data_IF_384897422821
#
_entry.id   IF_384897422821
#
_cell.length_a   1.000
_cell.length_b   1.000
_cell.length_c   1.000
_cell.angle_alpha   90.00
_cell.angle_beta   90.00
_cell.angle_gamma   90.00
#
_symmetry.space_group_name_H-M   'P 1'
#
loop_
_entity.id
_entity.type
_entity.pdbx_description
1 polymer ?
#
# COMPACT_ATOMS: atom_id res chain seq x y z
N UNK A 1 15.14 8.72 11.93
CA UNK A 1 14.86 7.53 13.15
C UNK A 1 16.12 7.69 13.77
N UNK A 2 15.88 7.42 15.53
CA UNK A 2 16.59 7.80 16.43
C UNK A 2 16.66 6.13 17.34
N UNK A 3 15.37 5.61 17.23
CA UNK A 3 15.66 4.12 18.14
C UNK A 3 14.38 3.58 17.63
N UNK A 4 14.72 2.00 17.69
CA UNK A 4 13.40 1.22 17.02
C UNK A 4 13.33 0.29 18.30
N UNK A 5 12.34 0.32 18.62
CA UNK A 5 11.44 -0.62 19.97
C UNK A 5 11.22 -2.19 19.21
N UNK A 6 11.90 -2.94 18.96
CA UNK A 6 11.64 -4.39 18.65
C UNK A 6 10.92 -5.33 19.44
N UNK A 7 9.78 -5.92 19.22
CA UNK A 7 8.76 -6.96 19.73
C UNK A 7 9.27 -8.19 20.51
N UNK A 8 10.05 -8.87 21.79
CA UNK A 8 10.00 -10.35 22.10
C UNK A 8 9.11 -10.95 21.89
N UNK A 9 8.80 -12.14 21.10
CA UNK A 9 7.68 -13.02 20.96
C UNK A 9 7.64 -13.72 22.31
N UNK A 10 8.89 -13.74 22.98
CA UNK A 10 9.57 -14.91 23.78
C UNK A 10 8.85 -14.68 25.13
N UNK A 11 9.38 -13.34 25.59
CA UNK A 11 9.30 -12.30 26.84
C UNK A 11 8.14 -11.64 26.64
N UNK A 12 7.40 -11.18 25.69
CA UNK A 12 6.49 -10.54 25.58
C UNK A 12 6.50 -9.19 25.75
N UNK A 13 7.52 -8.35 25.43
CA UNK A 13 8.41 -7.35 25.81
C UNK A 13 9.06 -6.70 24.60
N UNK A 14 9.30 -5.20 24.74
CA UNK A 14 9.60 -4.26 23.60
C UNK A 14 11.55 -4.77 24.05
N UNK A 15 11.85 -4.24 23.04
CA UNK A 15 13.76 -4.00 23.60
C UNK A 15 13.88 -3.12 22.72
N UNK A 16 14.36 -1.96 23.30
CA UNK A 16 14.65 -0.97 22.67
C UNK A 16 16.29 -0.91 22.16
N UNK A 17 16.54 -0.42 20.64
CA UNK A 17 17.59 -0.49 20.13
C UNK A 17 18.23 0.84 19.44
N UNK A 18 19.54 1.16 19.86
CA UNK A 18 19.81 2.94 19.47
C UNK A 18 19.82 2.73 18.18
N UNK A 19 19.52 3.90 17.05
CA UNK A 19 20.02 3.86 16.01
C UNK A 19 21.57 3.51 15.55
N UNK A 20 21.71 2.47 14.33
CA UNK A 20 23.20 2.23 14.36
C UNK A 20 23.41 0.96 14.49
N UNK A 21 22.16 -0.46 15.53
CA UNK A 21 22.54 -1.39 15.84
C UNK A 21 21.84 -2.05 16.26
N UNK A 22 21.77 -3.21 15.60
CA UNK A 22 20.49 -4.50 15.17
C UNK A 22 20.00 -4.87 16.61
N UNK A 23 19.01 -5.51 16.83
CA UNK A 23 19.05 -6.38 17.92
C UNK A 23 20.07 -7.61 17.79
N UNK A 24 20.30 -7.90 18.87
CA UNK A 24 20.66 -9.19 18.84
C UNK A 24 19.79 -10.38 17.83
N UNK A 25 20.11 -11.33 16.93
CA UNK A 25 19.80 -12.18 16.75
C UNK A 25 18.71 -11.65 15.09
N UNK A 26 18.74 -10.61 15.06
CA UNK A 26 18.29 -10.05 13.65
C UNK A 26 18.63 -9.87 12.62
N UNK A 27 17.99 -10.47 11.44
CA UNK A 27 18.54 -10.16 9.80
C UNK A 27 19.13 -8.85 9.31
N UNK A 28 20.18 -9.08 8.98
CA UNK A 28 20.96 -7.68 8.55
C UNK A 28 19.74 -7.20 7.39
N UNK A 29 19.34 -6.19 7.52
CA UNK A 29 18.21 -5.31 6.81
C UNK A 29 19.09 -4.22 5.82
N UNK A 30 17.84 -3.65 5.04
CA UNK A 30 17.89 -2.53 4.49
C UNK A 30 18.64 -1.55 5.37
N UNK A 31 18.79 -0.96 6.68
CA UNK A 31 19.11 -0.45 7.60
C UNK A 31 19.70 -1.08 8.67
N UNK A 32 20.84 -0.73 8.99
CA UNK A 32 21.61 -1.20 9.99
C UNK A 32 21.14 -1.32 11.75
N UNK A 33 19.94 -1.75 11.50
CA UNK A 33 18.91 -1.81 12.45
C UNK A 33 17.73 -2.97 12.53
N UNK A 34 18.33 -3.88 11.59
CA UNK A 34 17.38 -4.94 11.85
C UNK A 34 16.39 -4.80 10.60
N UNK A 35 15.98 -4.12 10.44
CA UNK A 35 15.03 -3.95 9.49
C UNK A 35 15.21 -3.88 8.02
N UNK A 36 13.89 -4.40 7.30
CA UNK A 36 14.11 -5.37 6.01
C UNK A 36 13.15 -3.84 5.03
N UNK A 37 12.97 -3.92 3.81
CA UNK A 37 12.27 -3.19 2.81
C UNK A 37 10.87 -2.86 3.14
N UNK A 38 10.83 -1.32 3.22
CA UNK A 38 9.42 -0.92 3.30
C UNK A 38 9.01 -1.05 2.06
N UNK A 39 7.62 -1.12 1.74
CA UNK A 39 6.87 -0.06 0.68
C UNK A 39 5.92 0.67 1.31
N UNK A 40 4.92 0.80 0.83
CA UNK A 40 3.95 1.55 0.82
C UNK A 40 3.88 2.19 2.59
N UNK A 41 3.44 3.41 2.96
CA UNK A 41 3.63 3.61 3.86
C UNK A 41 2.21 5.48 4.30
N UNK A 42 1.39 5.05 5.45
CA UNK A 42 0.78 6.16 5.69
C UNK A 42 1.11 7.04 6.87
N UNK A 43 0.97 8.25 6.48
CA UNK A 43 1.07 8.97 7.47
C UNK A 43 -0.20 9.71 8.53
N UNK A 44 -0.39 8.89 9.60
CA UNK A 44 -1.67 9.24 10.32
C UNK A 44 -1.10 10.79 11.33
N UNK A 45 -1.87 11.81 10.49
CA UNK A 45 -1.98 13.14 11.31
C UNK A 45 -2.02 13.62 12.56
N UNK A 46 -1.55 14.06 13.30
CA UNK A 46 -1.90 15.03 14.67
C UNK A 46 -3.14 14.46 14.85
N UNK A 47 -3.88 14.24 15.88
CA UNK A 47 -5.35 13.87 16.10
C UNK A 47 -6.17 12.68 15.66
N UNK A 48 -5.57 12.11 14.74
CA UNK A 48 -6.29 10.69 14.30
C UNK A 48 -6.23 9.81 15.48
N UNK A 49 -5.25 9.54 16.69
CA UNK A 49 -5.02 8.12 17.46
C UNK A 49 -5.99 9.21 18.80
N UNK A 50 -6.94 10.17 18.79
CA UNK A 50 -6.96 10.61 20.39
C UNK A 50 -8.40 10.89 19.75
N UNK A 51 -9.26 10.48 20.74
CA UNK A 51 -11.02 10.61 21.19
C UNK A 51 -11.14 11.10 22.42
N UNK A 52 -11.74 12.51 22.37
CA UNK A 52 -12.41 12.51 24.03
C UNK A 52 -11.41 12.93 24.69
N UNK A 53 -10.04 13.34 24.63
CA UNK A 53 -9.14 13.67 25.39
C UNK A 53 -8.33 12.39 25.62
N UNK A 54 -8.39 11.19 25.61
CA UNK A 54 -7.85 9.58 25.88
C UNK A 54 -7.06 9.49 24.06
N UNK A 55 -5.67 9.31 24.30
CA UNK A 55 -5.38 8.50 22.90
C UNK A 55 -3.94 9.17 22.98
N UNK A 56 -2.95 8.86 21.58
CA UNK A 56 -2.04 9.80 21.23
C UNK A 56 -2.65 11.09 20.09
N UNK A 57 -1.99 12.14 20.53
CA UNK A 57 -2.14 13.25 20.15
C UNK A 57 -1.10 13.61 19.05
N UNK A 58 -0.14 13.22 19.17
CA UNK A 58 0.89 13.09 17.71
C UNK A 58 0.71 12.48 16.63
N UNK A 59 1.10 12.67 15.55
CA UNK A 59 1.15 11.84 14.62
C UNK A 59 2.17 10.63 14.15
N UNK A 60 1.70 9.48 13.44
CA UNK A 60 2.79 8.40 13.22
C UNK A 60 2.63 8.41 12.17
N UNK A 61 4.22 7.68 11.81
CA UNK A 61 4.10 7.09 10.36
C UNK A 61 4.24 5.27 10.57
N UNK A 62 3.27 4.88 9.46
CA UNK A 62 2.95 3.72 9.70
C UNK A 62 3.82 3.34 8.50
N UNK A 63 4.07 1.67 8.11
CA UNK A 63 4.32 1.06 7.11
C UNK A 63 4.89 -0.41 7.73
N UNK A 64 5.44 -1.01 6.89
CA UNK A 64 5.70 -2.73 7.23
C UNK A 64 6.85 -3.31 6.25
N UNK A 65 7.83 -4.20 6.64
CA UNK A 65 8.46 -4.50 5.85
C UNK A 65 7.91 -5.41 4.67
N UNK A 66 8.21 -5.45 3.20
CA UNK A 66 7.63 -6.11 2.00
C UNK A 66 8.57 -6.85 1.77
N UNK A 67 8.94 -8.17 2.36
CA UNK A 67 10.23 -9.18 1.81
C UNK A 67 10.01 -10.80 2.35
N UNK A 68 8.28 -11.01 2.61
CA UNK A 68 7.94 -11.98 2.43
C UNK A 68 6.99 -12.24 4.07
N UNK A 69 6.92 -13.59 4.48
CA UNK A 69 5.92 -13.76 5.20
C UNK A 69 6.32 -13.35 7.05
N UNK A 70 7.68 -13.45 6.81
CA UNK A 70 8.16 -12.84 8.13
C UNK A 70 8.71 -11.20 8.17
N UNK A 71 7.78 -10.45 7.69
CA UNK A 71 7.72 -9.34 7.53
C UNK A 71 7.56 -8.52 8.63
N UNK A 72 7.32 -7.86 9.52
CA UNK A 72 6.76 -6.85 10.81
C UNK A 72 6.41 -5.45 10.44
N UNK A 73 5.54 -5.19 10.79
CA UNK A 73 4.53 -3.79 10.68
C UNK A 73 5.22 -2.99 11.46
N UNK A 74 5.01 -1.66 11.77
CA UNK A 74 5.76 -0.80 12.25
C UNK A 74 5.21 0.84 12.39
N UNK A 75 5.69 1.61 13.37
CA UNK A 75 5.24 3.25 13.51
C UNK A 75 6.00 3.76 14.08
N UNK A 76 6.08 4.67 13.81
CA UNK A 76 7.03 5.92 13.87
C UNK A 76 6.65 7.21 14.78
N UNK A 77 7.12 7.24 15.64
CA UNK A 77 6.48 8.98 15.93
C UNK A 77 7.52 10.06 15.37
N UNK A 78 6.97 11.53 15.53
CA UNK A 78 7.83 12.36 15.25
C UNK A 78 8.93 12.82 15.73
N UNK A 79 9.03 12.27 16.89
CA UNK A 79 10.36 12.15 17.40
C UNK A 79 11.70 11.56 17.28
N UNK A 80 11.45 10.05 15.95
CA UNK A 80 12.23 9.49 15.69
C UNK A 80 12.06 8.61 16.23
N UNK A 81 11.09 7.72 16.98
CA UNK A 81 10.83 6.31 17.61
C UNK A 81 10.35 5.83 17.20
N UNK A 82 11.19 4.42 16.85
CA UNK A 82 10.27 3.37 16.25
C UNK A 82 9.42 2.03 16.82
N UNK A 83 8.55 1.86 15.93
CA UNK A 83 7.76 0.37 17.35
C UNK A 83 7.51 -0.29 16.66
N UNK A 84 7.77 -1.97 16.33
CA UNK A 84 7.40 -3.08 16.13
C UNK A 84 5.82 -2.61 15.95
N UNK A 85 4.84 -3.28 15.58
CA UNK A 85 3.78 -3.89 15.60
C UNK A 85 3.21 -4.96 15.75
N UNK A 86 3.74 -6.08 16.65
CA UNK A 86 3.48 -7.20 16.26
C UNK A 86 1.96 -7.90 16.34
N UNK A 87 1.03 -6.97 17.05
CA UNK A 87 -0.47 -7.13 17.08
C UNK A 87 -1.35 -6.75 14.94
N UNK A 88 0.23 -6.47 14.68
CA UNK A 88 -0.63 -6.22 12.77
C UNK A 88 -0.03 -7.46 12.31
N UNK A 89 0.13 -8.79 13.09
CA UNK A 89 0.35 -9.75 12.66
C UNK A 89 2.11 -9.95 11.58
N UNK A 90 2.32 -10.80 11.06
CA UNK A 90 3.87 -11.31 10.20
C UNK A 90 3.24 -11.32 8.81
N UNK A 91 3.23 -10.78 7.64
CA UNK A 91 2.97 -10.88 6.34
C UNK A 91 3.98 -9.79 6.12
N UNK A 92 3.65 -9.93 3.91
CA UNK A 92 4.53 -9.03 3.21
C UNK A 92 3.65 -7.74 3.49
N UNK A 93 3.98 -6.84 3.82
CA UNK A 93 3.15 -5.52 3.94
C UNK A 93 3.19 -4.45 3.15
N UNK A 94 2.12 -4.76 2.62
CA UNK A 94 2.05 -3.37 1.45
C UNK A 94 1.84 -2.02 2.23
N UNK A 95 0.77 -1.52 3.03
CA UNK A 95 0.28 -0.97 3.91
C UNK A 95 -0.14 -0.86 5.11
N UNK A 96 -0.18 -0.11 5.91
CA UNK A 96 -0.89 0.03 7.32
C UNK A 96 -1.63 1.15 7.00
N UNK A 97 -3.00 0.95 7.08
CA UNK A 97 -4.08 2.44 7.08
C UNK A 97 -5.03 2.72 8.42
N UNK A 98 -4.75 3.41 9.41
CA UNK A 98 -5.77 3.93 10.07
C UNK A 98 -6.79 4.92 9.51
N UNK A 99 -7.93 4.08 9.87
CA UNK A 99 -9.37 4.70 10.06
C UNK A 99 -9.31 6.12 10.78
N UNK A 100 -10.17 7.10 9.40
CA UNK A 100 -10.34 8.28 9.92
C UNK A 100 -11.14 8.43 10.49
N UNK A 101 -12.38 7.54 10.71
CA UNK A 101 -13.29 7.75 11.83
C UNK A 101 -12.71 7.43 13.38
N UNK A 102 -13.35 8.82 13.73
CA UNK A 102 -13.19 9.23 15.22
C UNK A 102 -14.01 8.63 16.03
N UNK A 103 -13.33 7.96 17.02
CA UNK A 103 -13.75 7.22 18.25
C UNK A 103 -13.32 6.69 19.09
N UNK A 104 -13.43 5.76 19.61
CA UNK A 104 -12.84 5.30 21.36
C UNK A 104 -11.34 4.28 20.64
N UNK A 105 -11.93 3.35 19.69
CA UNK A 105 -11.22 2.34 19.08
C UNK A 105 -9.92 3.26 17.76
N UNK A 106 -9.51 2.21 18.00
CA UNK A 106 -8.15 2.72 16.82
C UNK A 106 -8.48 1.17 15.69
N UNK A 107 -8.98 1.76 14.65
CA UNK A 107 -9.30 0.49 13.26
C UNK A 107 -8.41 0.51 12.72
N UNK A 108 -7.18 -0.11 12.00
CA UNK A 108 -6.03 -0.22 10.89
C UNK A 108 -6.65 -1.42 9.95
N UNK A 109 -6.49 -1.12 8.54
CA UNK A 109 -6.55 -1.94 7.46
C UNK A 109 -4.59 -2.55 7.55
N UNK A 110 -4.33 -3.70 7.19
CA UNK A 110 -2.93 -3.72 6.79
C UNK A 110 -3.46 -4.92 5.35
N UNK A 111 -2.76 -4.61 4.61
CA UNK A 111 -2.67 -4.38 2.98
C UNK A 111 -1.55 -5.59 2.86
N UNK A 112 -1.89 -6.84 2.51
CA UNK A 112 -0.50 -7.99 2.31
C UNK A 112 -0.61 -8.30 0.91
N UNK A 113 0.73 -7.83 0.29
CA UNK A 113 1.54 -8.14 -1.13
C UNK A 113 2.14 -9.48 -0.93
N UNK A 114 1.37 -10.06 -1.42
CA UNK A 114 1.50 -12.34 -0.54
C UNK A 114 2.16 -12.55 -2.26
N UNK A 115 1.32 -13.14 -2.56
CA UNK A 115 1.15 -14.05 -4.02
C UNK A 115 -0.03 -13.72 -4.58
N UNK A 116 -0.64 -14.17 -5.96
CA UNK A 116 -1.44 -13.77 -7.00
C UNK A 116 -2.69 -14.81 -6.48
N UNK A 117 -2.63 -15.94 -5.09
CA UNK A 117 -3.13 -16.64 -5.10
C UNK A 117 -3.31 -16.85 -3.29
N UNK A 118 -2.36 -16.09 -2.25
CA UNK A 118 -2.23 -16.00 -0.87
C UNK A 118 -1.87 -14.67 -0.35
N UNK A 119 -2.77 -13.78 -0.63
CA UNK A 119 -2.92 -12.15 -0.31
C UNK A 119 -3.69 -12.43 0.22
N UNK A 120 -3.89 -11.51 1.69
CA UNK A 120 -4.86 -11.24 2.27
C UNK A 120 -5.64 -9.90 2.71
N UNK A 121 -6.54 -9.25 3.35
CA UNK A 121 -7.18 -8.32 3.67
C UNK A 121 -6.97 -8.40 5.20
N UNK A 122 -6.74 -7.69 6.32
CA UNK A 122 -6.39 -7.60 7.43
C UNK A 122 -7.00 -6.20 8.08
N UNK A 123 -8.00 -6.66 8.63
CA UNK A 123 -8.10 -5.26 9.83
C UNK A 123 -7.71 -5.33 11.47
N UNK A 124 -7.58 -4.80 11.72
CA UNK A 124 -6.99 -4.31 13.40
C UNK A 124 -7.89 -3.85 14.03
N UNK A 125 -8.39 -4.08 15.58
CA UNK A 125 -9.40 -3.74 15.91
C UNK A 125 -8.41 -2.97 17.78
N UNK A 126 -8.16 -1.73 17.75
CA UNK A 126 -7.86 -1.89 19.55
C UNK A 126 -8.21 -0.69 20.13
N UNK A 127 -7.96 -0.57 21.10
CA UNK A 127 -8.78 0.37 22.59
C UNK A 127 -7.35 1.42 22.39
N UNK A 128 -7.73 2.76 22.29
CA UNK A 128 -6.96 4.18 22.73
C UNK A 128 -6.84 4.27 24.31
N UNK A 129 -5.83 4.67 24.67
CA UNK A 129 -5.67 4.65 26.16
C UNK A 129 -5.03 5.56 26.94
N UNK A 130 -4.68 6.23 28.02
CA UNK A 130 -4.53 7.35 28.39
C UNK A 130 -3.02 7.16 29.12
N UNK A 131 -1.99 6.03 29.00
CA UNK A 131 -1.21 6.05 29.54
C UNK A 131 -0.13 5.35 28.56
N UNK A 132 1.31 4.99 28.98
CA UNK A 132 2.19 4.37 27.33
C UNK A 132 3.10 4.88 27.26
N UNK A 133 3.22 3.94 26.14
CA UNK A 133 4.43 4.71 24.88
C UNK A 133 3.40 5.81 23.43
N UNK A 134 3.59 6.01 22.68
CA UNK A 134 2.74 6.67 21.62
C UNK A 134 1.81 5.35 21.18
N UNK A 135 2.57 4.02 20.42
CA UNK A 135 1.41 3.25 20.54
C UNK A 135 0.17 2.66 21.08
N UNK A 136 0.94 2.44 22.42
CA UNK A 136 0.03 1.90 23.46
C UNK A 136 -1.18 3.45 23.61
N UNK A 137 -0.44 4.13 23.74
CA UNK A 137 -2.29 5.79 23.69
C UNK A 137 -2.44 5.52 22.28
N UNK A 138 -2.14 5.09 21.56
CA UNK A 138 -2.56 5.22 19.97
C UNK A 138 -3.47 4.22 20.29
N UNK A 139 -3.55 2.87 20.83
CA UNK A 139 -4.25 1.59 20.81
C UNK A 139 -4.20 0.60 19.46
N UNK A 140 -3.00 0.27 19.52
CA UNK A 140 -1.77 -0.14 18.36
C UNK A 140 -1.60 -1.45 18.71
N UNK A 141 -1.78 -1.56 20.52
CA UNK A 141 -0.54 -2.46 21.21
C UNK A 141 -1.48 -3.63 22.01
N UNK A 142 -3.02 -2.95 21.95
CA UNK A 142 -4.09 -3.70 22.88
C UNK A 142 -5.09 -4.20 22.01
N UNK A 143 -5.10 -4.46 20.33
CA UNK A 143 -6.24 -4.90 19.74
C UNK A 143 -6.51 -6.70 19.49
N UNK A 144 -7.25 -7.02 18.72
CA UNK A 144 -7.17 -8.26 18.02
C UNK A 144 -7.22 -7.91 16.60
N UNK A 145 -6.58 -8.51 15.24
CA UNK A 145 -6.25 -8.92 14.10
C UNK A 145 -7.16 -9.75 13.67
N UNK A 146 -8.08 -9.44 12.43
CA UNK A 146 -8.79 -10.38 11.93
C UNK A 146 -8.49 -10.50 10.26
N UNK A 147 -8.52 -11.20 9.96
CA UNK A 147 -8.55 -12.07 8.51
C UNK A 147 -10.18 -11.13 7.99
N UNK A 148 -10.32 -10.58 6.54
CA UNK A 148 -11.33 -10.32 5.41
C UNK A 148 -11.61 -11.63 5.20
N UNK A 149 -13.15 -12.30 5.58
CA UNK A 149 -13.55 -13.28 4.55
C UNK A 149 -14.76 -12.57 3.80
N UNK A 150 -15.04 -12.99 2.63
CA UNK A 150 -16.82 -13.15 2.41
C UNK A 150 -17.27 -14.17 1.89
N UNK A 151 -18.12 -14.57 2.71
CA UNK A 151 -19.07 -15.96 2.90
C UNK A 151 -19.26 -16.43 1.03
N UNK A 152 -18.60 -18.29 1.25
CA UNK A 152 -19.10 -18.64 -0.02
C UNK A 152 -17.70 -18.30 -0.99
N UNK A 153 -17.21 -17.06 -0.93
CA UNK A 153 -16.04 -16.71 -2.12
C UNK A 153 -14.66 -17.17 -1.07
N UNK A 154 -13.83 -17.86 -2.08
CA UNK A 154 -12.49 -18.39 -1.48
C UNK A 154 -11.50 -17.45 -1.95
N UNK A 155 -11.63 -16.75 -3.57
CA UNK A 155 -10.68 -15.56 -3.47
C UNK A 155 -11.60 -14.85 -4.77
N UNK A 156 -11.03 -13.48 -4.95
CA UNK A 156 -11.33 -12.90 -5.86
C UNK A 156 -11.45 -13.09 -7.19
N UNK A 157 -11.02 -14.01 -7.89
CA UNK A 157 -10.87 -14.84 -9.23
C UNK A 157 -12.88 -15.77 -9.19
N UNK A 158 -12.73 -16.20 -7.75
CA UNK A 158 -14.17 -16.63 -7.38
C UNK A 158 -15.21 -15.51 -7.82
N UNK A 159 -14.80 -14.25 -7.06
CA UNK A 159 -15.64 -13.11 -7.06
C UNK A 159 -15.87 -12.79 -8.27
N UNK A 160 -14.72 -12.29 -9.06
CA UNK A 160 -14.70 -12.07 -10.22
C UNK A 160 -15.51 -12.88 -11.37
N UNK A 161 -15.59 -14.31 -11.31
CA UNK A 161 -15.98 -14.81 -12.16
C UNK A 161 -17.51 -15.01 -11.69
N UNK A 162 -18.02 -15.24 -10.19
CA UNK A 162 -19.68 -15.54 -10.18
C UNK A 162 -20.25 -14.76 -9.81
N UNK A 163 -19.36 -13.66 -9.34
CA UNK A 163 -20.19 -12.46 -8.67
C UNK A 163 -20.45 -10.97 -9.59
N UNK A 164 -18.93 -10.75 -10.13
CA UNK A 164 -18.72 -9.60 -11.00
C UNK A 164 -18.85 -8.27 -10.34
N UNK A 165 -18.68 -7.18 -11.10
CA UNK A 165 -18.55 -5.73 -10.94
C UNK A 165 -19.72 -5.25 -10.40
N UNK A 166 -19.78 -4.30 -9.69
CA UNK A 166 -21.03 -3.49 -9.40
C UNK A 166 -21.98 -3.95 -8.50
N UNK A 167 -21.56 -5.54 -7.81
CA UNK A 167 -22.76 -6.16 -7.07
C UNK A 167 -21.89 -6.80 -5.94
N UNK A 168 -22.81 -6.14 -4.72
CA UNK A 168 -22.47 -6.02 -3.04
C UNK A 168 -22.48 -7.53 -2.66
N UNK A 169 -21.21 -7.93 -1.70
CA UNK A 169 -21.70 -8.98 -1.30
C UNK A 169 -21.08 -8.61 0.37
N UNK A 170 -21.81 -9.78 1.30
CA UNK A 170 -21.41 -9.48 2.18
C UNK A 170 -19.98 -9.75 2.89
N UNK A 171 -19.08 -9.39 3.66
CA UNK A 171 -17.74 -9.61 4.14
C UNK A 171 -17.93 -9.06 5.70
N UNK A 172 -16.84 -10.59 6.45
CA UNK A 172 -16.98 -10.32 7.66
C UNK A 172 -15.51 -10.36 8.29
N UNK A 173 -14.83 -10.50 9.38
CA UNK A 173 -13.78 -10.21 10.04
C UNK A 173 -14.05 -11.56 10.85
N UNK A 174 -12.60 -12.18 10.73
CA UNK A 174 -12.84 -13.34 11.19
C UNK A 174 -11.08 -13.61 12.11
N UNK A 175 -11.49 -13.33 13.49
CA UNK A 175 -9.88 -13.39 14.09
C UNK A 175 -9.22 -14.40 14.16
N UNK A 176 -8.03 -13.98 13.71
CA UNK A 176 -6.46 -14.65 13.64
C UNK A 176 -5.67 -14.34 14.91
N UNK A 177 -4.54 -15.48 15.05
CA UNK A 177 -3.86 -15.43 15.96
C UNK A 177 -2.51 -14.76 15.51
N UNK A 178 -2.11 -13.48 15.84
CA UNK A 178 -0.81 -12.67 15.67
C UNK A 178 0.13 -13.31 16.86
N UNK A 179 0.02 -14.13 17.79
CA UNK A 179 1.35 -14.63 18.66
C UNK A 179 1.53 -15.62 18.25
N UNK A 180 1.40 -16.52 16.94
CA UNK A 180 2.04 -17.43 16.79
C UNK A 180 2.88 -17.34 15.67
N UNK A 181 3.56 -18.74 14.62
CA UNK A 181 4.72 -18.62 14.14
C UNK A 181 4.21 -18.32 12.86
N UNK A 182 4.95 -17.20 11.76
CA UNK A 182 4.46 -17.32 10.57
C UNK A 182 4.03 -18.06 9.80
N UNK A 183 4.59 -19.54 9.87
CA UNK A 183 3.75 -20.35 8.91
C UNK A 183 2.50 -21.03 9.57
N UNK A 184 2.72 -20.88 10.44
CA UNK A 184 1.29 -20.98 11.16
C UNK A 184 -0.23 -19.28 11.33
N UNK A 185 0.33 -18.81 11.17
CA UNK A 185 -0.41 -17.21 10.89
C UNK A 185 -0.64 -17.74 9.53
N UNK A 186 -0.05 -17.24 8.69
CA UNK A 186 -0.48 -17.49 7.19
C UNK A 186 -1.47 -18.42 6.52
N UNK A 187 -1.02 -19.83 7.32
CA UNK A 187 -1.96 -20.78 6.95
C UNK A 187 -3.35 -20.71 7.71
N UNK A 188 -3.44 -19.97 9.22
CA UNK A 188 -4.43 -19.64 9.56
C UNK A 188 -5.87 -18.84 9.02
N UNK A 189 -4.90 -17.70 8.38
CA UNK A 189 -5.21 -16.24 7.18
C UNK A 189 -5.92 -17.23 6.49
N UNK A 190 -5.52 -17.88 5.21
CA UNK A 190 -6.17 -18.53 4.18
C UNK A 190 -7.27 -19.60 4.34
N UNK A 191 -7.19 -20.35 5.93
CA UNK A 191 -8.12 -20.95 5.99
C UNK A 191 -9.05 -20.09 6.43
N UNK A 192 -9.69 -19.15 7.30
CA UNK A 192 -10.65 -18.21 7.18
C UNK A 192 -10.94 -17.59 6.63
N UNK A 193 -9.89 -16.47 5.70
CA UNK A 193 -10.48 -15.44 5.12
C UNK A 193 -10.63 -15.91 3.55
N UNK A 194 -10.81 -14.67 2.89
CA UNK A 194 -10.86 -15.21 1.38
C UNK A 194 -9.12 -14.43 0.96
N UNK A 195 -8.68 -14.70 0.00
CA UNK A 195 -7.58 -14.69 -0.78
C UNK A 195 -7.75 -13.87 -2.35
N UNK A 196 -6.99 -12.60 -1.86
CA UNK A 196 -6.79 -11.58 -2.99
C UNK A 196 -5.87 -11.91 -3.85
N UNK A 197 -5.71 -11.10 -5.28
CA UNK A 197 -4.37 -11.30 -6.05
C UNK A 197 -3.78 -10.19 -5.56
N UNK A 198 -2.96 -10.63 -4.80
CA UNK A 198 -1.93 -9.29 -4.49
C UNK A 198 -2.60 -8.13 -4.11
N UNK A 199 -2.86 -8.30 -2.98
CA UNK A 199 -3.22 -6.78 -2.01
C UNK A 199 -2.60 -5.55 -2.28
N UNK A 200 -2.55 -4.31 -2.80
CA UNK A 200 -1.56 -3.32 -2.78
C UNK A 200 -2.30 -2.28 -1.70
N UNK A 201 -1.75 -0.90 -2.46
CA UNK A 201 -1.98 -0.17 -1.36
C UNK A 201 -4.18 0.38 -1.21
N UNK A 202 -4.59 1.09 -0.55
CA UNK A 202 -5.96 1.32 -0.31
C UNK A 202 -6.24 2.57 0.43
N UNK A 203 -7.30 3.20 0.44
CA UNK A 203 -7.21 4.67 1.34
C UNK A 203 -8.69 4.76 1.50
N UNK A 204 -8.74 5.15 2.50
CA UNK A 204 -9.66 5.31 3.59
C UNK A 204 -10.73 6.93 2.63
N UNK A 205 -11.88 6.85 2.63
CA UNK A 205 -12.97 7.96 1.64
C UNK A 205 -13.10 9.07 2.78
N UNK A 206 -12.30 10.29 2.48
CA UNK A 206 -12.28 11.14 3.65
C UNK A 206 -13.74 11.72 3.48
N UNK A 207 -14.34 11.78 2.54
CA UNK A 207 -16.20 12.18 2.56
C UNK A 207 -17.05 11.00 3.60
N UNK A 208 -16.64 10.08 3.57
CA UNK A 208 -17.47 8.98 4.59
C UNK A 208 -16.51 7.73 4.90
N UNK A 209 -15.92 8.21 5.90
CA UNK A 209 -14.91 7.37 6.93
C UNK A 209 -15.30 6.17 7.39
N UNK A 210 -16.52 4.80 6.48
CA UNK A 210 -16.88 3.91 7.07
C UNK A 210 -17.05 3.43 5.57
N UNK A 211 -16.19 4.23 4.35
CA UNK A 211 -15.58 3.93 3.18
C UNK A 211 -14.37 3.39 2.92
N UNK A 212 -13.42 2.37 2.71
CA UNK A 212 -12.41 2.26 1.98
C UNK A 212 -12.70 1.55 1.12
N UNK A 213 -11.78 2.26 -0.22
CA UNK A 213 -11.08 1.36 -1.39
C UNK A 213 -9.35 1.09 -1.09
N UNK A 214 -9.27 0.11 -2.28
CA UNK A 214 -8.31 -0.67 -2.05
C UNK A 214 -8.32 -1.31 -3.36
N UNK A 215 -6.66 -1.80 -4.15
CA UNK A 215 -6.77 -2.58 -5.25
C UNK A 215 -5.41 -3.36 -5.21
N UNK A 216 -6.01 -4.74 -5.69
CA UNK A 216 -4.91 -5.53 -6.57
C UNK A 216 -4.46 -5.40 -7.62
N UNK A 217 -3.45 -5.76 -7.21
CA UNK A 217 -2.08 -5.74 -8.88
C UNK A 217 -2.59 -6.72 -10.08
N UNK A 218 -3.20 -7.92 -9.47
CA UNK A 218 -3.19 -9.24 -10.65
C UNK A 218 -4.82 -9.40 -10.83
N UNK A 219 -5.20 -9.97 -11.78
CA UNK A 219 -6.46 -10.18 -11.81
C UNK A 219 -6.31 -11.41 -12.14
N UNK A 220 -5.08 -12.80 -11.48
CA UNK A 220 -5.66 -14.28 -11.12
C UNK A 220 -5.74 -14.74 -12.37
N UNK A 221 -5.57 -15.26 -13.32
CA UNK A 221 -6.24 -15.80 -14.09
C UNK A 221 -7.41 -14.92 -15.36
N UNK A 222 -8.00 -13.88 -15.27
CA UNK A 222 -9.05 -13.30 -15.37
C UNK A 222 -8.75 -13.32 -17.26
N UNK A 223 -8.89 -13.57 -18.12
CA UNK A 223 -8.76 -13.75 -19.51
C UNK A 223 -9.04 -12.28 -19.82
N UNK A 224 -9.49 -11.11 -19.40
CA UNK A 224 -9.75 -9.89 -19.91
C UNK A 224 -8.90 -9.28 -19.47
N UNK A 225 -8.14 -9.40 -18.18
CA UNK A 225 -7.24 -8.94 -17.52
C UNK A 225 -6.13 -9.35 -18.24
N UNK A 226 -5.76 -10.03 -19.00
CA UNK A 226 -4.27 -10.89 -19.73
C UNK A 226 -4.67 -10.62 -21.09
N UNK A 227 -5.71 -9.66 -21.45
CA UNK A 227 -5.75 -9.21 -23.02
C UNK A 227 -4.45 -8.79 -23.40
N UNK A 228 -3.91 -8.92 -24.49
CA UNK A 228 -3.10 -7.47 -25.02
C UNK A 228 -3.27 -6.35 -25.10
N UNK A 229 -2.40 -5.31 -24.97
CA UNK A 229 -2.58 -4.22 -25.02
C UNK A 229 -3.39 -3.72 -26.70
N UNK A 230 -4.12 -3.26 -26.84
CA UNK A 230 -4.37 -2.97 -28.31
C UNK A 230 -2.92 -2.13 -28.92
N UNK A 231 -2.22 -0.99 -27.81
CA UNK A 231 -1.38 0.02 -28.94
C UNK A 231 -0.15 -1.08 -28.78
N UNK A 232 -0.17 -1.90 -28.32
CA UNK A 232 1.15 -3.19 -28.59
C UNK A 232 0.67 -4.51 -28.16
N UNK A 233 -0.01 -5.07 -29.54
CA UNK A 233 -0.53 -6.40 -29.51
C UNK A 233 0.10 -7.66 -28.67
N UNK A 234 1.65 -7.24 -28.67
CA UNK A 234 2.56 -8.40 -28.12
C UNK A 234 2.56 -8.51 -26.47
N UNK A 235 2.16 -7.19 -25.89
CA UNK A 235 2.51 -6.96 -24.42
C UNK A 235 1.05 -7.35 -23.64
N UNK A 236 1.05 -7.95 -22.89
CA UNK A 236 -0.02 -8.02 -22.23
C UNK A 236 0.00 -7.58 -20.80
N UNK A 237 -1.18 -6.94 -20.58
CA UNK A 237 -1.17 -6.31 -19.28
C UNK A 237 -2.36 -6.91 -18.15
N UNK A 238 -1.84 -6.80 -16.76
CA UNK A 238 -2.72 -7.49 -15.90
C UNK A 238 -3.09 -6.23 -15.41
N UNK A 239 -5.23 -5.85 -15.00
CA UNK A 239 -5.68 -4.83 -15.11
C UNK A 239 -5.86 -4.99 -13.79
N UNK A 240 -5.68 -6.26 -12.73
CA UNK A 240 -6.25 -6.22 -11.16
C UNK A 240 -6.97 -5.81 -11.16
N UNK A 241 -7.92 -5.42 -10.41
CA UNK A 241 -8.98 -4.56 -9.58
C UNK A 241 -9.12 -3.77 -8.55
N UNK A 242 -10.32 -2.77 -8.88
CA UNK A 242 -10.55 -1.63 -7.89
C UNK A 242 -11.04 -2.22 -6.82
N UNK A 243 -11.35 -2.15 -5.64
CA UNK A 243 -12.43 -2.42 -4.52
C UNK A 243 -12.85 -1.46 -3.67
N UNK A 244 -14.32 -1.62 -3.26
CA UNK A 244 -14.43 -1.14 -2.41
C UNK A 244 -15.34 -1.80 -1.12
N UNK A 245 -14.57 -1.34 0.35
CA UNK A 245 -15.35 -1.94 1.68
C UNK A 245 -15.92 -0.97 2.15
N UNK A 246 -17.26 -1.64 2.19
CA UNK A 246 -18.20 -0.46 3.16
C UNK A 246 -18.31 -0.89 4.70
N UNK A 247 -17.57 -0.43 5.55
CA UNK A 247 -18.11 -1.20 6.92
C UNK A 247 -19.72 -0.93 7.18
N UNK A 248 -20.20 -1.47 8.20
CA UNK A 248 -21.40 -1.05 8.90
C UNK A 248 -21.23 0.11 9.74
N UNK A 249 -19.93 -0.12 10.68
CA UNK A 249 -19.43 0.56 11.36
C UNK A 249 -17.84 0.64 11.46
N UNK A 250 -17.21 1.56 10.71
CA UNK A 250 -15.27 0.87 10.94
C UNK A 250 -15.12 1.42 12.10
N UNK A 251 -15.64 1.82 13.34
CA UNK A 251 -15.40 1.86 14.95
C UNK A 251 -15.45 0.52 15.36
N UNK A 252 -16.67 -0.46 14.81
CA UNK A 252 -16.72 -1.83 15.14
C UNK A 252 -17.01 -2.91 13.86
N UNK A 253 -15.94 -3.02 13.29
CA UNK A 253 -15.25 -3.59 12.54
C UNK A 253 -16.31 -5.14 12.39
N UNK A 254 -16.74 -5.82 13.73
CA UNK A 254 -17.27 -7.08 13.93
C UNK A 254 -18.38 -6.78 13.77
N UNK A 255 -19.22 -5.69 13.67
CA UNK A 255 -20.17 -5.58 12.75
C UNK A 255 -20.74 -6.02 11.76
N UNK A 256 -19.54 -6.02 10.68
CA UNK A 256 -19.26 -6.83 9.45
C UNK A 256 -19.04 -5.61 8.43
N UNK A 257 -19.18 -5.46 6.71
CA UNK A 257 -19.30 -4.74 5.57
C UNK A 257 -19.84 -5.55 4.75
N UNK A 258 -19.62 -4.21 3.46
CA UNK A 258 -20.30 -4.68 2.07
C UNK A 258 -18.94 -4.54 1.32
N UNK A 259 -18.69 -5.80 0.54
CA UNK A 259 -17.85 -5.55 -0.06
C UNK A 259 -18.03 -5.73 -1.83
N UNK A 260 -17.67 -4.19 -2.81
CA UNK A 260 -17.26 -4.53 -4.18
C UNK A 260 -16.55 -4.47 -5.06
N UNK A 261 -16.73 -5.15 -6.09
CA UNK A 261 -15.67 -4.93 -7.23
C UNK A 261 -16.04 -3.48 -7.70
N UNK A 262 -15.55 -2.70 -8.02
CA UNK A 262 -15.37 -1.45 -9.09
C UNK A 262 -14.89 -1.37 -10.44
N UNK A 263 -13.89 -1.95 -10.58
CA UNK A 263 -13.22 -1.85 -11.49
C UNK A 263 -12.82 -3.25 -11.80
N UNK A 264 -12.58 -4.51 -13.16
CA UNK A 264 -12.13 -5.57 -12.77
C UNK A 264 -10.93 -5.71 -13.78
N UNK A 265 -10.04 -4.82 -14.19
CA UNK A 265 -9.49 -5.11 -14.79
C UNK A 265 -9.42 -4.94 -16.66
N UNK A 266 -10.92 -5.23 -17.06
CA UNK A 266 -11.17 -5.27 -18.07
C UNK A 266 -11.90 -3.97 -18.86
N UNK A 267 -11.69 -2.90 -18.41
CA UNK A 267 -12.37 -1.71 -18.78
C UNK A 267 -11.47 -0.86 -20.21
N UNK A 268 -12.18 -0.24 -20.89
CA UNK A 268 -11.34 0.78 -22.29
C UNK A 268 -10.19 1.37 -22.01
N UNK A 269 -10.25 2.02 -20.58
CA UNK A 269 -8.87 2.43 -20.07
C UNK A 269 -7.71 1.16 -19.21
N UNK A 270 -7.67 0.14 -20.38
CA UNK A 270 -6.91 -0.76 -19.39
C UNK A 270 -5.69 -0.17 -18.14
N UNK A 271 -5.83 -0.80 -17.32
CA UNK A 271 -5.03 -0.38 -16.01
C UNK A 271 -3.91 -1.77 -16.56
N UNK A 272 -2.75 -1.52 -15.76
CA UNK A 272 -1.75 -1.85 -15.60
C UNK A 272 -1.06 -2.45 -14.09
N UNK A 273 -1.36 -3.39 -13.97
CA UNK A 273 -0.80 -3.33 -12.45
C UNK A 273 -0.77 -2.25 -11.37
N UNK A 274 -2.01 -1.99 -10.85
CA UNK A 274 -2.78 -0.93 -10.26
C UNK A 274 -1.90 -1.52 -8.51
N UNK A 275 -0.82 -0.11 -8.28
CA UNK A 275 -0.31 -0.41 -6.93
C UNK A 275 -1.07 0.66 -6.00
N UNK A 276 -0.44 1.80 -6.37
CA UNK A 276 -1.02 3.18 -4.89
C UNK A 276 -2.07 3.46 -5.38
N UNK A 277 -2.83 3.86 -4.39
CA UNK A 277 -3.87 5.22 -4.74
C UNK A 277 -3.97 5.82 -3.66
N UNK A 278 -5.14 7.37 -4.14
CA UNK A 278 -5.63 8.57 -3.28
C UNK A 278 -6.77 8.47 -3.54
N UNK A 279 -7.69 8.71 -2.37
CA UNK A 279 -9.08 9.19 -2.43
C UNK A 279 -8.77 10.67 -1.80
N UNK A 280 -9.82 11.44 -2.98
CA UNK A 280 -9.74 13.04 -3.52
C UNK A 280 -10.89 13.69 -2.02
N UNK A 281 -10.21 14.72 -1.46
CA UNK A 281 -10.76 15.22 -0.16
C UNK A 281 -12.39 15.07 0.23
N UNK A 282 -12.93 15.25 -1.41
CA UNK A 282 -14.35 15.16 -1.45
C UNK A 282 -15.15 14.01 -1.69
N UNK A 283 -13.94 12.57 -1.63
CA UNK A 283 -14.96 11.76 -2.14
C UNK A 283 -15.33 11.25 -3.66
N UNK A 284 -15.00 12.08 -4.74
CA UNK A 284 -15.12 12.32 -6.07
C UNK A 284 -14.51 11.36 -6.32
N UNK A 285 -13.12 11.44 -6.87
CA UNK A 285 -12.16 10.97 -7.37
C UNK A 285 -11.34 9.85 -6.74
N UNK A 286 -11.13 9.23 -7.49
CA UNK A 286 -10.29 7.98 -6.84
C UNK A 286 -8.77 7.88 -8.19
N UNK A 287 -7.62 8.49 -7.63
CA UNK A 287 -6.62 8.37 -8.18
C UNK A 287 -5.79 6.94 -8.08
N UNK A 288 -5.52 6.42 -9.28
CA UNK A 288 -4.49 5.26 -9.05
C UNK A 288 -3.52 5.29 -10.09
N UNK A 289 -2.35 4.96 -9.26
CA UNK A 289 -0.84 4.81 -9.69
C UNK A 289 -0.47 3.23 -10.35
N UNK A 290 0.01 3.30 -11.44
CA UNK A 290 0.20 1.88 -11.97
C UNK A 290 1.56 1.62 -11.83
N UNK A 291 2.05 0.27 -11.37
CA UNK A 291 3.35 -0.61 -11.38
C UNK A 291 3.61 -1.73 -12.92
N UNK A 292 3.84 -1.36 -13.52
CA UNK A 292 3.86 -2.47 -14.73
C UNK A 292 4.69 -3.24 -14.57
N UNK A 293 6.01 -3.07 -14.01
CA UNK A 293 7.17 -3.05 -13.91
C UNK A 293 7.62 -3.56 -14.95
N UNK A 294 9.07 -3.98 -15.17
CA UNK A 294 9.74 -4.26 -16.37
C UNK A 294 8.69 -4.58 -17.42
N UNK A 295 7.96 -3.70 -17.79
CA UNK A 295 7.14 -4.24 -19.26
C UNK A 295 7.43 -2.86 -19.98
N UNK A 296 6.78 -3.59 -21.55
CA UNK A 296 6.85 -2.48 -22.66
C UNK A 296 5.29 -1.83 -22.96
N UNK A 297 4.77 -1.16 -21.17
CA UNK A 297 3.75 -0.42 -20.97
C UNK A 297 4.07 1.10 -20.13
N UNK A 298 3.93 1.71 -20.72
CA UNK A 298 4.06 3.26 -19.50
C UNK A 298 3.50 3.16 -18.56
N UNK A 299 3.63 3.01 -17.32
CA UNK A 299 3.24 3.31 -15.81
C UNK A 299 2.25 4.99 -15.80
N UNK A 300 1.05 4.56 -15.49
CA UNK A 300 -0.04 5.67 -15.99
C UNK A 300 -0.13 6.19 -14.27
N UNK A 301 -1.27 7.29 -14.20
CA UNK A 301 -1.80 7.81 -13.53
C UNK A 301 -3.39 8.02 -13.94
N UNK A 302 -4.51 6.88 -13.31
CA UNK A 302 -5.75 6.82 -13.77
C UNK A 302 -6.50 7.42 -12.70
N UNK A 303 -7.23 8.44 -13.39
CA UNK A 303 -8.45 8.51 -12.40
C UNK A 303 -9.94 8.35 -12.34
N UNK A 304 -10.26 7.26 -11.28
CA UNK A 304 -11.65 6.86 -11.46
C UNK A 304 -12.69 8.03 -10.55
N UNK A 305 -13.66 8.16 -11.45
CA UNK A 305 -14.90 8.92 -11.09
C UNK A 305 -16.32 8.02 -10.40
N UNK A 306 -16.56 8.58 -8.66
CA UNK A 306 -17.12 7.60 -8.27
C UNK A 306 -18.34 7.74 -8.96
N UNK A 307 -18.94 8.77 -8.71
CA UNK A 307 -20.35 8.71 -9.52
C UNK A 307 -21.35 8.40 -10.41
N UNK A 308 -19.94 7.84 -11.54
CA UNK A 308 -20.52 7.59 -12.55
C UNK A 308 -19.15 6.54 -13.37
N UNK A 309 -18.64 6.22 -12.78
CA UNK A 309 -17.89 4.48 -12.73
C UNK A 309 -16.32 4.90 -14.24
N UNK A 310 -16.31 6.36 -14.23
CA UNK A 310 -15.39 6.77 -15.72
C UNK A 310 -14.01 6.55 -15.30
N UNK A 311 -13.53 6.11 -16.30
CA UNK A 311 -11.88 6.51 -16.02
C UNK A 311 -11.12 7.46 -17.20
N UNK A 312 -10.35 7.46 -16.61
CA UNK A 312 -9.59 8.63 -17.64
C UNK A 312 -8.02 8.91 -16.73
N UNK A 313 -7.10 8.85 -18.21
CA UNK A 313 -5.59 8.44 -17.58
C UNK A 313 -5.25 10.29 -17.42
N UNK A 314 -4.71 10.62 -16.86
CA UNK A 314 -4.41 11.85 -15.93
C UNK A 314 -2.85 12.32 -16.51
N UNK A 315 -2.16 11.25 -16.06
CA UNK A 315 -0.75 11.01 -16.38
C UNK A 315 0.18 9.90 -16.82
N UNK A 316 1.04 9.94 -17.64
CA UNK A 316 2.02 8.95 -17.94
C UNK A 316 2.97 9.28 -17.95
N UNK A 317 4.21 8.33 -18.05
CA UNK A 317 5.34 8.51 -18.39
C UNK A 317 5.86 8.93 -19.93
N UNK A 318 6.49 9.87 -19.91
CA UNK A 318 7.36 10.03 -21.27
C UNK A 318 8.15 8.55 -22.17
N UNK A 319 7.16 8.08 -23.23
CA UNK A 319 7.48 6.82 -24.29
C UNK A 319 9.19 7.41 -24.69
N UNK A 320 9.67 8.79 -25.07
CA UNK A 320 11.01 8.69 -25.50
C UNK A 320 11.67 8.31 -24.76
N UNK A 321 11.53 7.92 -23.00
CA UNK A 321 12.77 7.72 -22.32
C UNK A 321 12.17 6.18 -21.52
N UNK A 322 11.02 5.81 -21.90
CA UNK A 322 10.43 4.69 -20.85
C UNK A 322 9.70 3.47 -21.95
N UNK A 323 10.03 3.64 -23.38
CA UNK A 323 9.58 2.93 -24.36
C UNK A 323 10.83 2.57 -25.08
N UNK A 324 11.07 0.74 -25.60
CA UNK A 324 12.36 0.72 -26.20
C UNK A 324 11.90 1.47 -27.29
N UNK A 325 13.02 1.97 -28.07
CA UNK A 325 13.82 2.99 -29.63
C UNK A 325 12.99 4.10 -29.07
N UNK A 326 12.42 4.61 -28.18
CA UNK A 326 12.66 5.84 -27.87
C UNK A 326 13.91 6.54 -27.47
N UNK A 327 14.39 7.79 -28.28
CA UNK A 327 15.28 8.79 -28.28
C UNK A 327 16.44 8.51 -27.43
N UNK A 328 15.57 8.67 -26.49
CA UNK A 328 16.13 9.11 -24.86
C UNK A 328 16.13 7.95 -23.85
N UNK A 329 15.95 6.63 -24.47
CA UNK A 329 15.42 5.77 -23.66
C UNK A 329 16.22 5.37 -22.57
N UNK A 330 15.90 5.15 -21.15
CA UNK A 330 16.27 5.44 -20.09
C UNK A 330 16.04 3.71 -19.35
N UNK A 331 14.90 2.92 -19.34
CA UNK A 331 14.27 1.73 -19.14
C UNK A 331 12.74 1.86 -18.85
N UNK A 332 12.69 0.62 -18.83
CA UNK A 332 10.98 0.21 -19.25
C UNK A 332 10.40 -0.52 -17.67
N UNK A 333 11.36 -0.06 -17.05
CA UNK A 333 10.25 -0.76 -15.44
C UNK A 333 10.76 0.94 -14.77
N UNK A 334 9.47 1.64 -15.11
CA UNK A 334 9.31 2.96 -14.30
C UNK A 334 8.11 2.51 -13.69
N UNK A 335 7.85 3.35 -12.08
CA UNK A 335 6.45 3.20 -11.57
C UNK A 335 6.27 4.93 -11.09
N UNK A 336 4.73 4.87 -11.16
CA UNK A 336 4.78 6.86 -9.61
C UNK A 336 4.16 6.00 -8.71
N UNK A 337 4.54 6.39 -7.32
CA UNK A 337 4.08 5.79 -5.90
C UNK A 337 3.57 7.10 -5.45
N UNK A 338 2.93 6.26 -4.05
CA UNK A 338 3.07 7.31 -3.06
C UNK A 338 1.78 8.61 -3.28
N UNK A 339 1.01 8.69 -4.02
CA UNK A 339 -0.12 9.87 -4.10
C UNK A 339 -0.97 10.43 -3.17
N UNK A 340 -0.43 11.18 -2.86
CA UNK A 340 -1.19 12.15 -1.73
C UNK A 340 -2.63 13.47 -2.61
N UNK A 341 -3.59 13.47 -1.81
CA UNK A 341 -4.25 14.99 -2.29
C UNK A 341 -3.55 16.09 -1.08
N UNK A 342 -2.58 17.04 -1.69
CA UNK A 342 -2.12 17.88 -1.33
C UNK A 342 -2.73 19.49 -1.19
N UNK A 343 -4.27 19.00 -1.91
CA UNK A 343 -5.43 20.29 -2.16
C UNK A 343 -5.39 21.16 -0.99
N UNK A 344 -5.66 20.84 0.45
CA UNK A 344 -5.90 21.23 1.44
C UNK A 344 -4.29 22.38 1.74
N UNK A 345 -3.18 21.60 1.56
CA UNK A 345 -1.75 22.53 1.67
C UNK A 345 -1.62 23.51 0.53
N UNK A 346 -1.87 23.09 -0.67
CA UNK A 346 -1.33 23.93 -1.26
C UNK A 346 -2.21 25.14 -2.14
N UNK A 347 -3.81 25.06 -2.02
CA UNK A 347 -4.62 25.37 -2.57
C UNK A 347 -4.84 26.83 -1.98
N UNK A 348 -4.88 28.14 -2.74
CA UNK A 348 -4.88 29.46 -1.71
C UNK A 348 -6.47 29.68 -2.22
N UNK A 349 -6.89 30.98 -1.00
CA UNK A 349 -8.34 30.92 -1.07
C UNK A 349 -8.81 31.43 -2.36
N UNK A 350 -10.08 30.87 -2.54
CA UNK A 350 -10.69 30.74 -4.28
C UNK A 350 -9.97 29.79 -5.37
N UNK A 351 -9.26 29.23 -4.79
CA UNK A 351 -8.74 27.98 -6.22
C UNK A 351 -9.44 26.88 -6.06
N UNK A 352 -9.76 26.63 -7.07
CA UNK A 352 -10.59 25.89 -7.49
C UNK A 352 -9.54 23.94 -8.21
N UNK A 353 -8.20 24.33 -7.52
CA UNK A 353 -7.80 23.32 -8.21
C UNK A 353 -7.34 22.22 -7.04
N UNK A 354 -7.21 21.15 -7.78
CA UNK A 354 -6.87 20.34 -7.04
C UNK A 354 -5.60 20.05 -6.84
N UNK A 355 -4.44 19.50 -5.97
CA UNK A 355 -2.74 19.50 -5.80
C UNK A 355 -2.70 18.50 -5.46
N UNK A 356 -1.51 17.49 -6.11
CA UNK A 356 -1.34 16.25 -5.77
C UNK A 356 0.12 16.19 -5.46
N UNK A 357 0.76 15.26 -4.53
CA UNK A 357 2.06 15.18 -4.70
C UNK A 357 1.92 13.77 -4.65
N UNK A 358 3.09 13.35 -5.49
CA UNK A 358 3.12 11.79 -5.89
C UNK A 358 5.34 11.97 -6.51
N UNK A 359 5.50 10.52 -6.13
CA UNK A 359 6.87 10.71 -6.70
C UNK A 359 6.88 9.40 -7.94
N UNK A 360 7.56 9.90 -8.93
CA UNK A 360 8.13 8.84 -9.94
C UNK A 360 9.70 8.05 -9.54
N UNK A 361 9.54 6.28 -9.72
CA UNK A 361 10.66 5.73 -9.56
C UNK A 361 10.52 5.05 -10.31
N UNK A 362 12.56 5.04 -10.88
CA UNK A 362 13.14 4.40 -11.78
C UNK A 362 13.87 3.08 -11.41
N UNK A 363 13.46 2.61 -12.02
CA UNK A 363 14.18 1.48 -11.41
C UNK A 363 15.07 0.93 -12.33
N UNK A 364 16.51 0.82 -12.38
CA UNK A 364 17.46 0.83 -13.71
C UNK A 364 18.84 0.46 -13.34
N UNK A 365 18.82 -1.22 -13.65
CA UNK A 365 20.06 -1.63 -13.30
C UNK A 365 21.49 -1.39 -13.67
N UNK A 366 22.78 -1.63 -12.70
CA UNK A 366 23.44 -1.13 -12.65
C UNK A 366 24.29 -1.22 -14.41
N UNK A 367 24.21 -2.30 -14.93
CA UNK A 367 24.35 -3.07 -16.25
C UNK A 367 23.55 -1.80 -17.46
N UNK A 368 22.57 -1.25 -17.25
CA UNK A 368 21.93 -0.33 -18.20
C UNK A 368 22.58 0.74 -17.62
N UNK A 369 22.32 1.71 -17.16
CA UNK A 369 23.22 2.77 -16.64
C UNK A 369 24.90 2.26 -16.85
N UNK A 370 25.78 1.50 -16.70
CA UNK A 370 26.80 1.47 -17.17
C UNK A 370 27.32 1.67 -19.07
N UNK A 371 25.88 0.84 -19.22
CA UNK A 371 25.95 0.74 -21.10
C UNK A 371 25.58 2.14 -21.52
N UNK A 372 25.04 3.04 -21.12
CA UNK A 372 24.82 4.57 -21.38
C UNK A 372 25.77 5.37 -22.01
N UNK A 373 25.71 5.28 -23.39
CA UNK A 373 26.28 5.90 -24.28
C UNK A 373 27.12 7.09 -23.81
N UNK A 374 26.25 8.19 -23.04
CA UNK A 374 26.34 9.55 -22.63
C UNK A 374 27.47 9.60 -21.71
N UNK A 375 27.46 8.29 -21.05
CA UNK A 375 28.31 8.05 -19.72
C UNK A 375 30.44 7.50 -20.57
N UNK A 376 30.23 7.33 -21.83
CA UNK A 376 31.48 6.55 -22.59
C UNK A 376 32.58 7.58 -22.43
N UNK A 377 33.85 7.24 -21.71
CA UNK A 377 34.53 7.96 -21.99
C UNK A 377 34.48 8.71 -20.11
N UNK A 378 33.69 8.53 -19.40
CA UNK A 378 33.70 8.63 -17.94
C UNK A 378 34.20 7.68 -17.00
N UNK A 379 35.22 8.42 -15.87
CA UNK A 379 36.09 7.23 -14.87
C UNK A 379 34.98 6.36 -14.53
N UNK A 380 35.74 5.22 -14.13
CA UNK A 380 35.19 3.98 -13.42
C UNK A 380 34.14 4.25 -11.87
N UNK A 381 35.05 5.61 -10.60
CA UNK A 381 34.54 6.46 -9.87
C UNK A 381 33.42 7.16 -10.28
N UNK A 382 33.28 7.96 -11.32
CA UNK A 382 32.60 8.76 -12.34
C UNK A 382 31.30 7.88 -12.37
N UNK A 383 31.25 6.64 -13.21
CA UNK A 383 30.05 5.95 -13.12
C UNK A 383 29.46 5.18 -12.29
N UNK A 384 30.27 4.80 -11.12
CA UNK A 384 29.83 4.09 -9.75
C UNK A 384 28.57 5.08 -9.09
N UNK A 385 29.12 6.65 -8.95
CA UNK A 385 28.78 7.54 -8.46
C UNK A 385 26.82 7.77 -9.00
N UNK A 386 26.94 7.69 -10.07
CA UNK A 386 26.05 7.40 -11.28
C UNK A 386 24.89 6.67 -10.92
N UNK A 387 25.66 6.12 -11.07
CA UNK A 387 25.05 4.42 -10.87
C UNK A 387 24.09 4.01 -9.41
N UNK A 388 25.11 4.56 -8.08
CA UNK A 388 24.49 4.92 -7.23
C UNK A 388 23.65 5.57 -6.98
N UNK A 389 23.17 7.24 -7.49
CA UNK A 389 22.68 8.54 -7.61
C UNK A 389 21.45 7.93 -8.33
N UNK A 390 21.21 6.65 -9.33
CA UNK A 390 20.48 6.52 -10.83
C UNK A 390 19.79 5.26 -10.74
N UNK A 391 20.33 4.14 -9.82
CA UNK A 391 19.68 2.85 -9.60
C UNK A 391 18.70 3.33 -8.30
N UNK A 392 17.39 2.39 -8.68
CA UNK A 392 16.09 3.11 -7.86
C UNK A 392 16.16 4.90 -7.83
N UNK A 393 16.18 5.80 -8.73
CA UNK A 393 16.27 6.97 -8.90
C UNK A 393 14.97 7.27 -8.78
N UNK A 394 14.82 8.59 -8.09
CA UNK A 394 13.06 9.60 -7.80
C UNK A 394 12.85 10.63 -8.00
N UNK A 395 12.21 11.03 -8.45
CA UNK A 395 11.86 12.31 -8.48
C UNK A 395 10.07 12.06 -8.06
N UNK A 396 10.25 13.87 -7.52
CA UNK A 396 8.60 14.26 -6.22
C UNK A 396 8.30 15.56 -7.43
N UNK A 397 6.77 14.94 -7.74
CA UNK A 397 6.31 15.62 -8.41
C UNK A 397 5.10 16.19 -7.43
N UNK A 398 4.39 17.58 -8.30
CA UNK A 398 3.02 18.34 -7.69
C UNK A 398 2.60 18.56 -9.37
N UNK A 399 1.50 17.74 -8.79
CA UNK A 399 -0.17 17.77 -10.40
C UNK A 399 -0.67 18.91 -9.67
N UNK A 400 -1.46 19.19 -10.71
CA UNK A 400 -2.69 19.94 -10.39
C UNK A 400 -3.21 20.28 -11.57
#
# INVERSE_FOLDING_TARGET
MQKVNFYNYTTGKYQETPAGAAPAGATPGFFDWGISRFCSATYAAAGTFIHNGVGYDGGLFLSGEETGDESRGFAFDEEGTGYQLPRMGMMSFENIMPSLKPGANTVAIASEDGSATDSQLYVYAGKKQSTGTAIDKAGLTNGDLHVMNIPTIKSDNVFRTTVGKNKKMPAEFVKVDWNTTTSAFAKESREKGTSMARVEDGHWDPSNPNVFYFVTTESNKDPIATAPNPATPTVSRDGGALWRLTFKDAQNPAAGAEIEMLLNGGESVYMSKPDNITVTENGKYILIQEDPGNNAVLARIVAYRVSDSKLAVVAQFDANKFLKGGSEFITEDEESSGIIDATKLLAKPGDTNSYFFFNAQIHNSAGAIAARPDLAGRSAAKKAAINTATVEGGQFYVMT
#
